data_IF_838913493321
#
_entry.id   IF_838913493321
#
_cell.length_a   1.000
_cell.length_b   1.000
_cell.length_c   1.000
_cell.angle_alpha   90.00
_cell.angle_beta   90.00
_cell.angle_gamma   90.00
#
_symmetry.space_group_name_H-M   'P 1'
#
loop_
_entity.id
_entity.type
_entity.pdbx_description
1 polymer ?
#
# COMPACT_ATOMS: atom_id res chain seq x y z
N UNK A 1 -7.74 -56.93 46.51
CA UNK A 1 -7.37 -56.83 45.51
C UNK A 1 -8.48 -56.06 44.80
N UNK A 2 -7.65 -54.65 44.96
CA UNK A 2 -8.75 -53.10 44.22
C UNK A 2 -7.95 -53.46 42.93
N UNK A 3 -8.21 -53.26 41.90
CA UNK A 3 -7.92 -52.97 40.74
C UNK A 3 -8.46 -51.58 40.10
N UNK A 4 -7.30 -51.02 40.67
CA UNK A 4 -7.13 -49.29 40.14
C UNK A 4 -6.90 -49.40 38.76
N UNK A 5 -8.52 -49.00 37.92
CA UNK A 5 -8.28 -49.35 36.64
C UNK A 5 -7.34 -47.68 36.28
N UNK A 6 -6.56 -48.12 34.79
CA UNK A 6 -6.15 -47.55 33.88
C UNK A 6 -6.03 -45.99 34.02
N UNK A 7 -5.14 -45.77 33.57
CA UNK A 7 -4.42 -44.39 32.71
C UNK A 7 -5.01 -43.24 33.22
N UNK A 8 -4.73 -42.03 33.06
CA UNK A 8 -4.81 -40.42 33.18
C UNK A 8 -4.76 -39.79 31.86
N UNK A 9 -5.93 -40.37 31.37
CA UNK A 9 -6.21 -40.08 29.91
C UNK A 9 -7.26 -38.91 29.70
N UNK A 10 -7.65 -38.24 30.98
CA UNK A 10 -8.53 -37.08 30.93
C UNK A 10 -8.44 -35.98 31.06
N UNK A 11 -7.38 -35.46 31.79
CA UNK A 11 -7.14 -34.37 32.60
C UNK A 11 -6.19 -33.56 31.44
N UNK A 12 -5.81 -33.82 30.19
CA UNK A 12 -5.05 -32.82 29.26
C UNK A 12 -6.28 -32.33 28.79
N UNK A 13 -6.77 -30.88 27.76
CA UNK A 13 -7.50 -30.39 26.93
C UNK A 13 -6.40 -30.83 25.64
N UNK A 14 -7.94 -30.99 24.13
CA UNK A 14 -7.08 -30.58 22.80
C UNK A 14 -6.34 -29.83 22.72
N UNK A 15 -5.38 -29.96 21.56
CA UNK A 15 -4.71 -28.51 20.84
C UNK A 15 -6.06 -27.79 20.14
N UNK A 16 -5.67 -26.34 20.66
CA UNK A 16 -6.95 -25.71 20.10
C UNK A 16 -6.84 -25.87 18.84
N UNK A 17 -7.39 -25.05 17.76
CA UNK A 17 -7.41 -24.98 16.31
C UNK A 17 -7.23 -23.70 16.07
N UNK A 18 -6.34 -23.19 15.35
CA UNK A 18 -5.80 -22.01 14.97
C UNK A 18 -6.53 -21.35 13.45
N UNK A 19 -7.60 -20.48 13.86
CA UNK A 19 -8.20 -19.72 13.12
C UNK A 19 -7.49 -18.23 12.60
N UNK A 20 -7.76 -17.45 11.51
CA UNK A 20 -6.76 -16.26 10.76
C UNK A 20 -6.86 -15.38 12.19
N UNK A 21 -5.30 -14.96 11.90
CA UNK A 21 -4.81 -13.78 12.52
C UNK A 21 -5.01 -12.55 11.69
N UNK A 22 -5.94 -11.30 12.61
CA UNK A 22 -6.09 -9.95 11.50
C UNK A 22 -5.05 -9.16 12.41
N UNK A 23 -4.14 -8.19 11.90
CA UNK A 23 -3.38 -7.55 12.04
C UNK A 23 -4.05 -5.89 12.51
N UNK A 24 -3.93 -5.38 13.68
CA UNK A 24 -4.32 -3.96 13.53
C UNK A 24 -2.94 -3.01 13.77
N UNK A 25 -3.10 -1.64 14.65
CA UNK A 25 -2.15 -0.90 14.96
C UNK A 25 -1.32 -1.26 16.37
N UNK A 26 0.06 -1.96 16.03
CA UNK A 26 0.65 -2.26 17.16
C UNK A 26 0.05 -3.99 17.83
N UNK A 27 -1.09 -4.26 17.36
CA UNK A 27 -1.92 -5.23 17.73
C UNK A 27 -2.14 -6.39 16.91
N UNK A 28 -2.92 -7.43 17.09
CA UNK A 28 -3.35 -8.93 16.87
C UNK A 28 -4.49 -9.52 16.85
N UNK A 29 -5.85 -9.42 16.30
CA UNK A 29 -6.59 -10.51 16.80
C UNK A 29 -6.32 -11.84 16.15
N UNK A 30 -6.19 -12.70 17.20
CA UNK A 30 -6.41 -14.25 16.86
C UNK A 30 -7.07 -15.10 16.81
N UNK A 31 -7.80 -14.96 16.08
CA UNK A 31 -9.17 -16.22 15.87
C UNK A 31 -8.41 -17.31 16.49
N UNK A 32 -9.31 -18.56 17.21
CA UNK A 32 -9.14 -20.07 17.25
C UNK A 32 -10.73 -20.41 17.95
N UNK A 33 -10.25 -22.12 17.45
CA UNK A 33 -11.38 -22.80 17.89
C UNK A 33 -11.43 -23.47 19.53
N UNK A 34 -11.84 -23.20 20.34
CA UNK A 34 -11.00 -23.66 21.86
C UNK A 34 -10.99 -25.49 21.52
N UNK A 35 -10.43 -25.58 22.55
CA UNK A 35 -9.66 -26.88 23.28
C UNK A 35 -10.97 -27.61 23.45
N UNK A 36 -11.58 -29.72 23.15
CA UNK A 36 -12.29 -29.83 23.82
C UNK A 36 -11.42 -30.65 24.99
N UNK A 37 -12.52 -30.35 26.15
CA UNK A 37 -11.98 -30.78 27.24
C UNK A 37 -13.09 -31.56 28.13
N UNK A 38 -12.65 -32.54 28.73
CA UNK A 38 -13.85 -33.53 29.03
C UNK A 38 -13.52 -33.20 30.68
N UNK A 39 -12.39 -32.70 31.06
CA UNK A 39 -12.91 -32.29 33.11
C UNK A 39 -13.41 -31.14 33.45
N UNK A 40 -13.46 -30.84 35.04
CA UNK A 40 -14.21 -29.86 35.15
C UNK A 40 -14.20 -28.90 35.26
N UNK A 41 -13.11 -28.31 34.36
CA UNK A 41 -12.22 -27.05 34.47
C UNK A 41 -12.56 -26.11 34.06
N UNK A 42 -12.07 -24.58 34.50
CA UNK A 42 -11.77 -23.40 32.95
C UNK A 42 -10.87 -23.59 32.42
N UNK A 43 -10.87 -22.82 31.13
CA UNK A 43 -9.37 -23.49 30.40
C UNK A 43 -9.11 -21.72 29.91
N UNK A 44 -7.79 -21.41 30.18
CA UNK A 44 -7.48 -19.81 29.60
C UNK A 44 -6.46 -19.98 28.33
N UNK A 45 -6.71 -19.43 27.23
CA UNK A 45 -5.90 -19.27 26.44
C UNK A 45 -4.86 -18.46 25.88
N UNK A 46 -3.68 -18.50 26.06
CA UNK A 46 -3.13 -17.50 25.68
C UNK A 46 -1.86 -17.62 24.10
N UNK A 47 -2.43 -16.38 23.34
CA UNK A 47 -1.68 -16.63 22.23
C UNK A 47 -0.22 -16.56 22.07
N UNK A 48 0.51 -16.40 21.28
CA UNK A 48 2.31 -15.99 21.38
C UNK A 48 2.74 -16.08 20.22
N UNK A 49 3.09 -14.96 19.78
CA UNK A 49 3.75 -14.39 18.58
C UNK A 49 5.18 -14.95 18.57
N UNK A 50 5.17 -14.95 17.13
CA UNK A 50 6.83 -15.24 16.27
C UNK A 50 6.77 -14.50 15.41
N UNK A 51 8.02 -13.56 15.78
CA UNK A 51 8.98 -13.45 16.09
C UNK A 51 8.75 -12.74 17.63
N UNK A 52 9.16 -12.06 18.66
CA UNK A 52 8.98 -11.42 19.75
C UNK A 52 8.58 -12.08 20.77
N UNK A 53 7.86 -12.77 20.68
CA UNK A 53 7.25 -13.83 22.00
C UNK A 53 6.25 -13.00 22.32
N UNK A 54 5.61 -12.41 21.68
CA UNK A 54 4.80 -11.43 22.50
C UNK A 54 3.44 -12.35 22.81
N UNK A 55 2.33 -11.71 24.01
CA UNK A 55 1.28 -12.84 24.43
C UNK A 55 0.44 -12.02 24.64
N UNK A 56 -1.08 -12.40 24.15
CA UNK A 56 -2.38 -12.20 24.47
C UNK A 56 -2.92 -13.44 25.81
N UNK A 57 -3.81 -13.11 26.46
CA UNK A 57 -5.02 -13.86 26.87
C UNK A 57 -6.40 -14.03 27.10
N UNK A 58 -7.09 -14.67 26.71
CA UNK A 58 -8.75 -14.76 27.04
C UNK A 58 -9.24 -16.08 27.37
N UNK A 59 -10.21 -16.13 27.28
CA UNK A 59 -11.00 -17.42 27.90
C UNK A 59 -11.73 -18.02 26.92
N UNK A 60 -11.81 -17.12 25.95
CA UNK A 60 -13.05 -17.73 24.71
C UNK A 60 -11.86 -16.71 23.32
N UNK A 61 -12.38 -16.82 21.95
CA UNK A 61 -11.75 -16.61 20.39
C UNK A 61 -12.40 -15.16 20.57
N UNK A 62 -11.64 -14.02 19.72
CA UNK A 62 -10.32 -14.07 19.37
C UNK A 62 -9.54 -13.55 20.64
N UNK A 63 -8.44 -13.86 20.80
CA UNK A 63 -7.38 -13.15 21.68
C UNK A 63 -6.61 -12.16 20.95
N UNK A 64 -6.69 -10.98 21.80
CA UNK A 64 -5.46 -10.10 21.58
C UNK A 64 -4.22 -9.61 21.92
N UNK A 65 -2.95 -9.92 20.86
CA UNK A 65 -1.95 -9.77 21.67
C UNK A 65 -2.06 -7.73 21.13
N UNK A 66 -1.07 -7.80 22.46
CA UNK A 66 -0.48 -6.46 21.69
C UNK A 66 0.85 -5.58 22.17
N UNK A 67 1.19 -4.72 21.12
CA UNK A 67 3.25 -4.42 22.03
C UNK A 67 3.74 -4.99 20.78
N UNK A 68 3.35 -5.56 19.47
CA UNK A 68 4.12 -5.69 17.92
C UNK A 68 4.32 -5.01 17.98
N UNK A 69 5.61 -4.50 16.49
CA UNK A 69 5.96 -3.69 15.85
C UNK A 69 5.42 -3.74 14.78
N UNK A 70 5.15 -2.24 14.01
CA UNK A 70 4.70 -2.29 12.98
C UNK A 70 5.68 -2.36 12.16
N UNK A 71 4.69 -3.20 10.59
CA UNK A 71 6.29 -2.96 9.53
C UNK A 71 6.64 -5.03 10.15
N UNK A 72 6.86 -5.29 10.92
CA UNK A 72 6.98 -6.73 10.77
C UNK A 72 5.90 -8.08 11.49
N UNK A 73 6.43 -8.77 9.96
CA UNK A 73 5.70 -10.00 9.89
C UNK A 73 5.85 -10.88 11.37
N UNK A 74 4.69 -11.17 11.69
CA UNK A 74 3.70 -12.23 13.02
C UNK A 74 3.09 -13.08 12.20
N UNK A 75 3.26 -14.82 12.90
CA UNK A 75 2.74 -15.47 12.99
C UNK A 75 1.94 -15.96 15.09
N UNK A 76 1.05 -16.33 14.76
CA UNK A 76 0.72 -16.78 16.33
C UNK A 76 0.63 -18.43 16.71
N UNK A 77 0.72 -18.84 17.69
CA UNK A 77 -0.06 -20.35 18.01
C UNK A 77 -0.79 -19.66 19.04
N UNK A 78 -1.29 -20.75 20.06
CA UNK A 78 -2.41 -20.72 20.80
C UNK A 78 -2.31 -21.75 21.67
N UNK A 79 -1.59 -21.66 23.12
CA UNK A 79 -2.14 -23.22 24.17
C UNK A 79 -2.93 -22.74 25.17
N UNK A 80 -4.16 -23.54 25.31
CA UNK A 80 -5.07 -23.96 26.11
C UNK A 80 -4.64 -24.15 27.63
N UNK A 81 -4.64 -23.58 28.77
CA UNK A 81 -3.97 -23.65 29.47
C UNK A 81 -5.37 -24.24 31.16
N UNK A 82 -5.60 -25.58 31.61
CA UNK A 82 -6.60 -25.77 33.12
C UNK A 82 -6.15 -24.46 33.84
N UNK A 83 -7.69 -24.05 34.23
CA UNK A 83 -7.07 -23.55 35.84
C UNK A 83 -6.38 -24.52 36.77
N UNK A 84 -6.09 -25.38 36.40
CA UNK A 84 -5.25 -26.62 37.31
C UNK A 84 -4.09 -26.78 36.83
N UNK A 85 -3.42 -25.70 35.85
CA UNK A 85 -2.33 -25.84 35.36
C UNK A 85 -1.69 -26.54 34.52
N UNK A 86 -3.14 -27.23 33.66
CA UNK A 86 -2.62 -28.52 32.71
C UNK A 86 -2.63 -27.65 31.23
N UNK A 87 -1.95 -27.88 30.52
CA UNK A 87 -1.22 -27.01 29.37
C UNK A 87 -1.87 -28.12 28.11
N UNK A 88 -2.67 -27.53 27.38
CA UNK A 88 -2.67 -28.49 25.99
C UNK A 88 -1.41 -28.65 25.06
N UNK A 89 -1.25 -29.39 23.76
CA UNK A 89 -0.54 -29.13 23.12
C UNK A 89 -0.52 -27.93 22.13
N UNK A 90 0.43 -26.90 21.70
CA UNK A 90 0.10 -25.99 20.82
C UNK A 90 -0.73 -26.12 19.94
N UNK A 91 -1.77 -25.03 19.55
CA UNK A 91 -2.14 -25.48 17.82
C UNK A 91 -0.53 -25.08 16.46
N UNK A 92 -1.03 -24.86 15.44
CA UNK A 92 -0.31 -25.00 14.68
C UNK A 92 -0.46 -23.36 14.28
N UNK A 93 0.81 -22.71 13.81
CA UNK A 93 0.86 -21.40 13.54
C UNK A 93 -0.07 -21.01 12.47
N UNK A 94 -0.33 -19.45 12.66
CA UNK A 94 -1.43 -19.05 11.91
C UNK A 94 -1.14 -18.58 10.68
N UNK A 95 -1.42 -17.79 9.47
CA UNK A 95 -1.08 -16.83 8.88
C UNK A 95 -0.26 -15.64 9.26
N UNK A 96 0.43 -15.55 8.34
CA UNK A 96 1.54 -14.08 8.51
C UNK A 96 0.57 -13.01 8.17
N UNK A 97 0.84 -11.97 9.32
CA UNK A 97 0.38 -10.49 9.47
C UNK A 97 1.35 -9.74 9.20
N UNK A 98 0.83 -8.68 9.22
CA UNK A 98 1.81 -7.53 9.44
C UNK A 98 1.06 -5.91 10.02
N UNK A 99 1.36 -5.79 11.42
CA UNK A 99 0.20 -4.54 12.06
C UNK A 99 0.99 -3.51 11.18
N UNK A 100 0.16 -2.55 11.26
CA UNK A 100 0.75 -1.03 10.61
C UNK A 100 -0.69 -0.43 11.20
N UNK A 101 0.22 1.16 11.16
CA UNK A 101 -0.93 2.19 11.75
C UNK A 101 -2.11 2.27 10.86
N UNK A 102 -3.27 2.46 11.30
CA UNK A 102 -4.45 3.39 10.15
C UNK A 102 -3.70 4.73 9.19
N UNK A 103 -3.74 4.57 8.00
CA UNK A 103 -3.30 5.39 7.44
C UNK A 103 -1.80 5.02 7.11
N UNK A 104 -1.19 3.84 7.42
CA UNK A 104 0.17 3.46 7.03
C UNK A 104 0.54 3.41 5.33
N UNK A 105 1.52 3.85 4.71
CA UNK A 105 1.88 3.97 3.67
C UNK A 105 2.62 2.63 3.53
N UNK A 106 2.57 1.51 2.78
CA UNK A 106 3.04 0.24 2.43
C UNK A 106 3.50 0.51 0.80
N UNK A 107 4.80 0.27 0.73
CA UNK A 107 5.40 -0.32 -0.64
C UNK A 107 4.83 -0.89 -1.39
N UNK A 108 3.95 -1.13 -2.48
CA UNK A 108 3.43 -2.10 -3.65
C UNK A 108 5.10 -2.44 -4.52
N UNK A 109 5.48 -1.62 -4.93
CA UNK A 109 6.34 -1.82 -6.22
C UNK A 109 6.73 -0.45 -6.17
N UNK A 110 8.31 -0.66 -6.83
CA UNK A 110 9.27 0.22 -6.76
C UNK A 110 9.51 0.24 -8.28
N UNK A 111 9.46 1.05 -9.74
CA UNK A 111 10.83 0.30 -10.90
C UNK A 111 11.36 1.86 -10.65
N UNK A 112 12.68 0.99 -10.82
CA UNK A 112 13.96 1.77 -11.26
C UNK A 112 14.90 1.12 -12.29
N UNK A 113 15.55 1.39 -13.55
CA UNK A 113 16.21 0.96 -14.16
C UNK A 113 17.91 1.49 -14.19
N UNK A 114 18.52 0.63 -14.15
CA UNK A 114 20.05 1.35 -15.22
C UNK A 114 20.05 1.51 -16.22
N UNK A 115 18.89 1.91 -16.97
CA UNK A 115 19.27 2.17 -18.71
C UNK A 115 17.84 3.39 -17.94
N UNK A 116 17.44 3.97 -19.53
CA UNK A 116 16.88 4.92 -19.52
C UNK A 116 15.39 3.87 -20.04
N UNK A 117 13.94 3.97 -19.58
CA UNK A 117 13.15 3.84 -20.06
C UNK A 117 11.73 4.81 -20.43
N UNK A 118 10.86 3.72 -20.97
CA UNK A 118 9.40 4.47 -21.78
C UNK A 118 8.31 4.99 -20.31
N UNK A 119 8.31 3.61 -19.79
CA UNK A 119 7.13 3.52 -18.75
C UNK A 119 7.58 2.72 -17.60
N UNK A 120 6.63 3.21 -16.48
CA UNK A 120 6.31 2.35 -15.28
C UNK A 120 5.31 1.80 -15.39
N UNK A 121 5.46 0.68 -14.79
CA UNK A 121 4.02 -0.19 -15.24
C UNK A 121 3.79 -0.77 -13.63
N UNK A 122 2.48 -0.83 -13.36
CA UNK A 122 2.02 -1.75 -11.86
C UNK A 122 0.55 -2.43 -12.62
N UNK A 123 0.64 -3.72 -12.60
CA UNK A 123 -0.45 -4.40 -13.37
C UNK A 123 -0.90 -5.37 -12.56
N UNK A 124 -1.07 -5.62 -10.97
CA UNK A 124 -1.37 -6.30 -9.96
C UNK A 124 -1.45 -5.82 -8.74
N UNK A 125 -2.20 -4.67 -8.57
CA UNK A 125 -2.72 -3.62 -7.84
C UNK A 125 -3.54 -4.01 -6.96
N UNK A 126 -2.66 -4.74 -5.50
CA UNK A 126 -3.52 -5.62 -4.37
C UNK A 126 -5.01 -4.63 -3.78
N UNK A 127 -6.08 -5.21 -3.65
CA UNK A 127 -6.94 -4.43 -3.18
C UNK A 127 -7.54 -4.61 -2.49
N UNK A 128 -6.32 -4.61 -0.89
CA UNK A 128 -6.63 -4.37 0.37
C UNK A 128 -6.44 -3.02 0.83
N UNK A 129 -5.75 -2.13 -0.02
CA UNK A 129 -5.47 -0.80 0.95
C UNK A 129 -7.15 0.18 0.23
N UNK A 130 -7.25 1.44 1.03
CA UNK A 130 -7.98 2.17 1.21
C UNK A 130 -7.73 3.17 -0.44
N UNK A 131 -6.59 3.71 -0.30
CA UNK A 131 -6.07 4.55 -0.86
C UNK A 131 -4.70 4.20 -1.51
N UNK A 132 -4.24 5.27 -3.05
CA UNK A 132 -3.01 4.81 -3.35
C UNK A 132 -2.34 6.11 -3.40
N UNK A 133 -0.76 6.13 -3.48
CA UNK A 133 -0.05 6.91 -3.89
C UNK A 133 1.09 6.78 -4.55
N UNK A 134 1.14 7.69 -5.86
CA UNK A 134 2.20 7.49 -6.63
C UNK A 134 3.52 8.33 -6.02
N UNK A 135 4.80 8.06 -6.19
CA UNK A 135 5.90 8.60 -6.00
C UNK A 135 6.99 8.93 -7.09
N UNK A 136 7.08 9.76 -7.89
CA UNK A 136 7.94 10.08 -8.78
C UNK A 136 8.99 11.07 -8.82
N UNK A 137 10.55 10.40 -9.27
CA UNK A 137 11.72 11.21 -9.22
C UNK A 137 12.16 10.66 -10.57
N UNK A 138 12.81 11.54 -11.50
CA UNK A 138 12.73 11.16 -12.63
C UNK A 138 13.87 12.27 -13.20
N UNK A 139 14.65 11.78 -14.45
CA UNK A 139 15.26 12.99 -15.17
C UNK A 139 14.67 12.35 -16.35
N UNK A 140 14.86 13.40 -17.48
CA UNK A 140 14.31 13.02 -19.11
C UNK A 140 15.08 13.18 -20.27
N UNK A 141 15.29 12.26 -21.11
CA UNK A 141 16.21 12.79 -21.74
C UNK A 141 16.22 13.56 -23.18
N UNK A 142 15.16 15.05 -22.78
CA UNK A 142 15.45 15.90 -24.00
C UNK A 142 16.40 16.47 -23.86
N UNK A 143 16.69 16.89 -25.57
CA UNK A 143 18.08 17.92 -25.58
C UNK A 143 17.87 19.36 -26.13
N UNK A 144 15.93 19.37 -26.37
CA UNK A 144 15.78 20.36 -27.16
C UNK A 144 14.16 21.15 -26.59
N UNK A 145 14.19 22.59 -27.06
CA UNK A 145 13.16 23.47 -26.53
C UNK A 145 11.43 23.01 -26.69
N UNK A 146 10.66 21.98 -25.57
CA UNK A 146 9.43 21.50 -25.54
C UNK A 146 8.90 21.08 -24.55
N UNK A 147 7.55 21.35 -24.70
CA UNK A 147 6.59 20.42 -23.23
C UNK A 147 6.46 19.25 -23.42
N UNK A 148 7.02 19.06 -22.16
CA UNK A 148 7.14 17.09 -21.66
C UNK A 148 6.12 17.33 -20.60
N UNK A 149 5.54 15.66 -20.26
CA UNK A 149 4.44 15.83 -19.60
C UNK A 149 4.39 14.58 -18.59
N UNK A 150 4.08 14.37 -17.60
CA UNK A 150 3.76 12.94 -17.14
C UNK A 150 2.52 12.52 -17.33
N UNK A 151 2.08 11.51 -17.70
CA UNK A 151 1.22 10.72 -17.62
C UNK A 151 0.82 9.76 -17.21
N UNK A 152 -0.46 9.68 -16.68
CA UNK A 152 -0.52 8.56 -15.63
C UNK A 152 -2.15 7.94 -16.28
N UNK A 153 -2.00 6.83 -16.92
CA UNK A 153 -3.01 5.85 -17.11
C UNK A 153 -3.14 5.00 -16.06
N UNK A 154 -4.30 4.44 -16.10
CA UNK A 154 -5.41 3.86 -15.34
C UNK A 154 -6.15 2.74 -15.80
N UNK A 155 -5.67 1.43 -15.84
CA UNK A 155 -6.57 0.49 -16.41
C UNK A 155 -5.72 0.35 -18.10
N UNK A 156 -4.94 0.60 -18.36
CA UNK A 156 -4.84 1.02 -19.49
C UNK A 156 -5.26 2.26 -20.26
N UNK A 157 -6.51 2.88 -19.87
CA UNK A 157 -7.07 4.16 -20.67
C UNK A 157 -6.48 5.16 -20.11
N UNK A 158 -7.08 6.23 -21.61
CA UNK A 158 -6.64 7.56 -21.63
C UNK A 158 -7.98 8.08 -20.45
N UNK A 159 -7.89 9.13 -19.72
CA UNK A 159 -8.07 10.21 -19.14
C UNK A 159 -9.02 11.10 -20.36
N UNK A 160 -10.32 12.00 -19.57
CA UNK A 160 -10.64 12.59 -20.63
C UNK A 160 -10.85 14.08 -20.10
N UNK A 161 -10.97 14.53 -18.82
CA UNK A 161 -10.54 15.36 -18.34
C UNK A 161 -9.53 15.39 -17.16
N UNK A 162 -9.16 17.08 -17.25
CA UNK A 162 -8.15 17.92 -16.27
C UNK A 162 -8.13 19.07 -16.16
N UNK A 163 -7.32 19.26 -14.70
CA UNK A 163 -7.86 20.54 -14.65
C UNK A 163 -6.40 20.95 -14.53
N UNK A 164 -5.52 22.51 -14.74
CA UNK A 164 -4.05 22.49 -14.30
C UNK A 164 -3.75 23.55 -13.69
N UNK A 165 -3.29 23.72 -12.67
CA UNK A 165 -2.99 25.19 -11.97
C UNK A 165 -1.52 25.39 -11.83
N UNK A 166 -0.58 26.15 -12.76
CA UNK A 166 0.89 25.95 -12.44
C UNK A 166 1.47 27.84 -12.51
N UNK A 167 2.75 27.43 -11.68
CA UNK A 167 3.29 28.71 -11.70
C UNK A 167 4.79 28.41 -12.00
N UNK A 168 5.16 29.82 -12.75
CA UNK A 168 6.49 29.60 -13.28
C UNK A 168 6.92 30.94 -12.48
N UNK A 169 8.73 30.88 -11.91
CA UNK A 169 9.57 31.91 -11.41
C UNK A 169 9.44 33.41 -12.12
N UNK A 170 8.65 34.70 -11.16
CA UNK A 170 8.59 35.90 -12.25
C UNK A 170 7.55 36.33 -12.65
N UNK A 171 6.74 35.23 -12.74
CA UNK A 171 5.46 35.29 -13.42
C UNK A 171 4.35 35.03 -12.36
N UNK A 172 2.64 35.77 -12.88
CA UNK A 172 1.78 35.95 -12.07
C UNK A 172 0.85 34.41 -12.33
N UNK A 173 0.93 33.14 -11.17
CA UNK A 173 0.27 32.32 -11.43
C UNK A 173 -0.62 32.12 -12.24
N UNK A 174 -1.10 31.36 -13.34
CA UNK A 174 -2.01 30.71 -14.52
C UNK A 174 -2.29 29.59 -14.06
N UNK A 175 -4.05 29.85 -14.30
CA UNK A 175 -4.82 28.26 -14.38
C UNK A 175 -5.49 28.21 -16.24
N UNK A 176 -5.56 26.71 -16.51
CA UNK A 176 -5.86 26.65 -17.39
C UNK A 176 -6.63 25.16 -17.79
N UNK A 177 -7.89 25.42 -18.38
CA UNK A 177 -8.87 23.82 -18.78
C UNK A 177 -9.28 23.76 -20.66
N UNK A 178 -8.92 22.41 -20.46
CA UNK A 178 -8.42 22.37 -21.60
C UNK A 178 -9.50 20.66 -22.01
N UNK A 179 -9.86 20.41 -22.90
CA UNK A 179 -10.52 19.15 -23.18
C UNK A 179 -9.84 18.28 -23.83
N UNK A 180 -9.19 17.35 -23.54
CA UNK A 180 -8.74 16.28 -24.96
C UNK A 180 -8.88 14.73 -23.95
N UNK A 181 -8.28 13.76 -25.69
CA UNK A 181 -8.49 12.40 -25.42
C UNK A 181 -7.28 11.92 -24.50
N UNK A 182 -6.56 12.23 -23.71
CA UNK A 182 -5.32 11.98 -22.70
C UNK A 182 -5.35 11.67 -21.70
N UNK A 183 -4.93 10.89 -20.83
CA UNK A 183 -4.66 10.32 -19.23
C UNK A 183 -3.74 11.78 -19.24
N UNK A 184 -4.03 12.03 -17.77
CA UNK A 184 -3.31 12.94 -17.27
C UNK A 184 -2.10 14.22 -18.17
N UNK A 185 -2.64 15.38 -18.44
CA UNK A 185 -1.32 16.06 -18.40
C UNK A 185 -1.26 16.81 -16.85
N UNK A 186 0.25 16.14 -16.87
CA UNK A 186 0.87 17.04 -15.91
C UNK A 186 1.89 17.65 -16.64
N UNK A 187 2.02 19.18 -16.66
CA UNK A 187 3.20 19.70 -17.34
C UNK A 187 4.30 19.35 -16.95
N UNK A 188 5.43 18.26 -16.80
CA UNK A 188 6.39 17.72 -15.87
C UNK A 188 7.41 19.22 -16.83
N UNK A 189 7.15 19.84 -17.47
CA UNK A 189 8.21 20.41 -18.17
C UNK A 189 7.32 21.42 -18.56
N UNK A 190 6.56 22.86 -18.42
CA UNK A 190 6.53 24.27 -18.99
C UNK A 190 7.93 24.78 -19.35
N UNK A 191 8.99 24.45 -19.95
CA UNK A 191 10.13 25.15 -20.20
C UNK A 191 10.13 25.68 -21.71
N UNK A 192 9.33 26.55 -22.02
CA UNK A 192 9.02 27.71 -22.51
C UNK A 192 10.20 28.83 -22.15
N UNK A 193 11.42 28.29 -22.53
CA UNK A 193 12.50 29.30 -23.38
C UNK A 193 13.94 28.95 -23.41
N UNK A 194 14.07 28.54 -25.01
CA UNK A 194 14.96 28.92 -25.21
C UNK A 194 16.27 28.45 -25.10
N UNK A 195 16.88 27.92 -23.68
CA UNK A 195 18.23 26.88 -24.11
C UNK A 195 17.86 25.08 -24.20
N UNK A 196 18.72 24.81 -24.18
CA UNK A 196 19.29 23.05 -24.54
C UNK A 196 19.41 22.93 -23.07
N UNK A 197 18.94 21.91 -22.58
CA UNK A 197 18.80 21.49 -20.94
C UNK A 197 19.35 20.32 -21.17
N UNK A 198 21.06 19.89 -20.69
CA UNK A 198 21.57 18.35 -20.79
C UNK A 198 20.63 17.67 -19.43
N UNK A 199 20.73 18.19 -18.06
CA UNK A 199 19.74 17.72 -16.76
C UNK A 199 18.71 18.23 -16.43
N UNK A 200 17.93 18.32 -17.18
CA UNK A 200 16.51 18.59 -16.45
C UNK A 200 16.05 17.24 -15.00
N UNK A 201 15.92 17.60 -14.08
CA UNK A 201 15.32 16.75 -13.46
C UNK A 201 14.15 17.19 -12.63
N UNK A 202 13.05 16.22 -12.55
CA UNK A 202 11.70 16.81 -11.57
C UNK A 202 11.29 15.48 -10.59
N UNK A 203 10.07 15.74 -10.06
CA UNK A 203 9.48 15.00 -9.17
C UNK A 203 7.94 15.10 -8.63
N UNK A 204 7.30 14.14 -8.46
CA UNK A 204 5.84 14.50 -8.18
C UNK A 204 5.57 13.38 -7.44
N UNK A 205 4.07 13.76 -6.93
CA UNK A 205 3.28 12.90 -5.68
C UNK A 205 1.98 12.91 -6.57
N UNK A 206 1.31 11.90 -6.57
CA UNK A 206 -0.03 11.87 -6.95
C UNK A 206 -1.00 10.56 -6.13
N UNK A 207 -2.21 10.83 -5.78
CA UNK A 207 -2.70 10.24 -5.16
C UNK A 207 -4.28 9.47 -5.71
N UNK A 208 -4.79 8.09 -5.28
CA UNK A 208 -5.89 7.86 -5.71
C UNK A 208 -6.74 7.48 -4.08
N UNK A 209 -8.02 8.21 -4.37
CA UNK A 209 -8.60 8.15 -2.85
C UNK A 209 -9.98 6.88 -2.90
N UNK A 210 -9.81 6.20 -2.61
CA UNK A 210 -11.07 4.75 -2.20
C UNK A 210 -10.99 4.46 -4.09
N UNK A 211 -9.82 3.78 -4.12
CA UNK A 211 -9.25 3.62 -5.78
C UNK A 211 -10.11 1.85 -6.05
N UNK A 212 -10.87 1.61 -4.67
CA UNK A 212 -12.09 0.09 -4.84
C UNK A 212 -12.96 0.43 -5.07
N UNK A 213 -13.58 1.50 -4.63
CA UNK A 213 -15.02 2.43 -5.09
C UNK A 213 -15.63 2.17 -6.29
N UNK A 214 -16.56 1.40 -6.56
CA UNK A 214 -16.95 1.29 -8.02
C UNK A 214 -18.56 1.82 -7.83
N UNK A 215 -18.64 2.87 -6.73
CA UNK A 215 -19.67 4.18 -6.91
C UNK A 215 -19.66 5.10 -7.71
N UNK A 216 -17.79 5.56 -7.41
CA UNK A 216 -17.79 6.51 -7.67
C UNK A 216 -16.67 6.77 -9.22
N UNK A 217 -16.26 7.51 -9.74
CA UNK A 217 -15.28 7.98 -10.94
C UNK A 217 -13.80 8.00 -9.94
N UNK A 218 -13.15 7.15 -10.44
CA UNK A 218 -11.61 7.46 -9.88
C UNK A 218 -11.57 8.86 -9.97
N UNK A 219 -10.45 9.46 -9.09
CA UNK A 219 -10.04 10.58 -9.00
C UNK A 219 -8.27 10.31 -8.61
N UNK A 220 -7.67 11.09 -9.24
CA UNK A 220 -6.11 11.51 -9.55
C UNK A 220 -6.01 12.78 -8.79
N UNK A 221 -5.48 13.53 -7.65
CA UNK A 221 -4.89 15.02 -7.06
C UNK A 221 -3.44 14.57 -7.43
N UNK A 222 -2.25 15.46 -7.69
CA UNK A 222 -1.47 15.65 -7.05
C UNK A 222 -0.42 16.80 -7.55
N UNK A 223 0.80 16.74 -7.39
CA UNK A 223 2.25 18.10 -7.32
C UNK A 223 2.74 17.46 -8.01
N UNK A 224 3.28 18.59 -9.10
CA UNK A 224 4.73 18.20 -9.99
C UNK A 224 5.84 19.77 -9.44
N UNK A 225 7.06 18.98 -9.97
CA UNK A 225 8.10 20.17 -9.76
C UNK A 225 9.30 19.91 -10.84
N UNK A 226 9.87 20.89 -11.65
CA UNK A 226 10.82 20.32 -12.02
C UNK A 226 12.15 21.53 -11.44
N UNK A 227 13.10 21.27 -11.95
CA UNK A 227 14.61 22.47 -11.77
C UNK A 227 15.22 21.83 -13.34
N UNK A 228 15.66 22.53 -14.03
CA UNK A 228 16.13 23.28 -15.24
C UNK A 228 17.60 23.96 -14.57
N UNK A 229 18.25 23.61 -15.27
CA UNK A 229 19.80 24.57 -15.15
C UNK A 229 19.71 25.89 -15.46
N UNK A 230 18.47 26.56 -16.02
CA UNK A 230 18.23 28.10 -15.79
C UNK A 230 17.67 28.64 -14.87
N UNK A 231 16.34 27.56 -14.67
CA UNK A 231 15.49 28.04 -13.33
C UNK A 231 14.48 26.68 -12.81
N UNK A 232 13.72 27.02 -11.77
CA UNK A 232 12.63 25.70 -11.70
C UNK A 232 11.23 26.74 -11.89
N UNK A 233 10.71 25.19 -11.90
CA UNK A 233 9.14 25.22 -12.47
C UNK A 233 8.55 24.36 -11.49
N UNK A 234 7.49 24.80 -10.85
CA UNK A 234 6.57 24.15 -9.94
C UNK A 234 5.04 24.28 -10.74
N UNK A 235 4.28 22.98 -10.60
CA UNK A 235 2.99 22.74 -10.84
C UNK A 235 2.14 22.34 -9.74
N UNK A 236 1.24 23.15 -9.59
CA UNK A 236 -0.19 22.42 -8.76
C UNK A 236 -1.07 21.62 -9.30
N UNK A 237 -1.61 20.05 -9.28
CA UNK A 237 -2.67 19.74 -10.65
C UNK A 237 -3.74 19.45 -9.52
N UNK A 238 -4.67 19.59 -10.36
CA UNK A 238 -6.33 19.29 -9.34
C UNK A 238 -7.13 18.82 -10.03
N UNK A 239 -7.07 17.61 -9.92
CA UNK A 239 -8.62 16.97 -11.11
C UNK A 239 -7.93 15.88 -12.03
N UNK A 240 -8.21 14.84 -11.74
CA UNK A 240 -8.83 13.85 -13.00
C UNK A 240 -9.64 13.64 -12.27
N UNK A 241 -10.78 13.39 -13.63
CA UNK A 241 -12.17 12.29 -13.88
C UNK A 241 -11.78 11.47 -14.89
N UNK A 242 -11.23 10.11 -14.68
CA UNK A 242 -10.98 9.30 -15.90
C UNK A 242 -12.98 8.79 -16.44
N UNK A 243 -12.91 9.27 -17.65
CA UNK A 243 -14.67 9.06 -18.25
C UNK A 243 -14.62 7.21 -18.22
N UNK A 244 -14.56 6.77 -17.25
CA UNK A 244 -14.94 5.24 -17.04
C UNK A 244 -15.51 4.75 -16.40
N UNK A 245 -16.38 4.02 -16.16
CA UNK A 245 -17.50 3.77 -15.20
C UNK A 245 -16.77 3.79 -13.49
N UNK A 246 -17.74 3.64 -12.79
CA UNK A 246 -18.00 3.47 -11.29
C UNK A 246 -16.78 2.07 -11.27
N UNK A 247 -15.43 2.06 -11.33
CA UNK A 247 -14.88 0.85 -11.54
C UNK A 247 -13.85 1.01 -10.37
N UNK A 248 -12.83 0.10 -10.22
CA UNK A 248 -11.50 -0.14 -9.14
C UNK A 248 -10.22 0.35 -10.00
N UNK A 249 -9.22 0.50 -9.46
CA UNK A 249 -7.99 0.20 -9.95
C UNK A 249 -7.24 -0.47 -9.64
N UNK A 250 -6.98 -1.16 -10.97
CA UNK A 250 -6.64 -2.57 -10.97
C UNK A 250 -4.90 -2.69 -11.38
N UNK A 251 -4.79 -1.37 -12.63
CA UNK A 251 -3.62 -1.04 -13.31
C UNK A 251 -3.06 0.45 -13.22
N UNK A 252 -1.96 0.96 -12.86
CA UNK A 252 -1.26 1.93 -12.95
C UNK A 252 0.16 1.80 -14.40
N UNK A 253 -0.39 2.55 -15.51
CA UNK A 253 1.14 3.17 -16.44
C UNK A 253 1.31 4.35 -15.82
N UNK A 254 2.59 4.71 -15.94
CA UNK A 254 3.16 5.80 -15.25
C UNK A 254 4.47 6.17 -16.60
N UNK A 255 3.96 7.13 -17.64
CA UNK A 255 5.16 7.41 -18.72
C UNK A 255 5.19 9.08 -18.83
N UNK A 256 6.31 9.39 -19.74
CA UNK A 256 7.07 10.84 -20.33
C UNK A 256 6.50 10.53 -21.51
N UNK A 257 6.04 11.63 -22.33
CA UNK A 257 5.02 12.35 -23.54
C UNK A 257 5.52 13.01 -24.07
N UNK A 258 5.54 13.67 -25.56
CA UNK A 258 4.90 12.30 -26.30
C UNK A 258 5.58 11.33 -26.77
N UNK A 259 6.84 11.46 -26.79
CA UNK A 259 7.77 10.16 -26.55
C UNK A 259 9.53 10.37 -26.22
N UNK A 260 9.23 10.66 -25.15
CA UNK A 260 10.76 10.10 -24.12
C UNK A 260 10.73 9.19 -23.50
N UNK A 261 12.19 9.17 -23.32
CA UNK A 261 12.61 8.03 -21.87
C UNK A 261 12.82 8.67 -20.59
N UNK A 262 12.15 8.20 -19.54
CA UNK A 262 12.67 8.54 -17.61
C UNK A 262 14.52 7.87 -18.45
N UNK A 263 15.21 8.91 -17.74
CA UNK A 263 16.62 8.55 -17.52
C UNK A 263 16.68 7.33 -16.79
N UNK A 264 18.00 6.73 -16.74
CA UNK A 264 18.41 5.77 -16.08
C UNK A 264 18.78 6.13 -14.18
N UNK A 265 18.06 5.40 -13.74
CA UNK A 265 17.89 5.61 -11.65
C UNK A 265 17.28 6.60 -11.64
N UNK A 266 15.88 7.05 -12.88
CA UNK A 266 14.88 7.28 -12.43
C UNK A 266 13.92 6.39 -11.53
N UNK A 267 12.87 7.25 -10.58
CA UNK A 267 12.56 6.29 -9.61
C UNK A 267 11.02 6.53 -9.82
N UNK A 268 10.10 5.34 -9.82
CA UNK A 268 8.57 5.34 -9.87
C UNK A 268 8.06 4.65 -9.03
N UNK A 269 7.40 5.15 -7.47
CA UNK A 269 7.08 3.69 -6.90
C UNK A 269 5.44 4.02 -6.43
N UNK A 270 5.08 3.26 -6.39
CA UNK A 270 3.17 3.28 -6.09
C UNK A 270 3.38 2.23 -4.41
N UNK A 271 2.78 3.26 -3.37
CA UNK A 271 2.41 2.99 -2.64
C UNK A 271 1.13 2.33 -1.96
N UNK A 272 0.45 1.44 -1.40
CA UNK A 272 -0.98 1.85 -0.95
C UNK A 272 -1.11 2.41 0.58
N UNK A 273 -2.30 2.65 0.85
CA UNK A 273 -2.55 3.31 2.14
C UNK A 273 -3.82 2.71 2.64
N UNK A 274 -3.45 1.93 4.14
CA UNK A 274 -4.24 1.48 4.79
C UNK A 274 -5.65 2.28 5.41
N UNK A 275 -6.35 1.78 5.44
CA UNK A 275 -7.72 2.36 5.75
C UNK A 275 -8.41 2.17 7.10
#
# INVERSE_FOLDING_TARGET
MIILGAGAGGMRPSAPTIGTATAGDTTASVAFTPSTYIGKGTITYTATSSPGGFTGTASSSPITVSGLTNGTAYTFTVVGTTNYGVASAASAASNSITPAAAGAFESIQTVTSSSAFFSAQFNSIPQTYKHLQIRVFYGESRTANDVDYLRVKVNGRNANYWRLVYGQWNQVAQSGNTTGNDAFYSSLSAVSNGSTYTNTFGGGIFYFMDYTNTNKKPNLMGWTGVATETGYTAAAHAGMTSNTANENISSIEVLIEPTLNFKAYSHVALYGIKG
#
